data_IF_536091802006
#
_entry.id   IF_536091802006
#
_cell.length_a   1.000
_cell.length_b   1.000
_cell.length_c   1.000
_cell.angle_alpha   90.00
_cell.angle_beta   90.00
_cell.angle_gamma   90.00
#
_symmetry.space_group_name_H-M   'P 1'
#
loop_
_entity.id
_entity.type
_entity.pdbx_description
1 polymer ?
#
# COMPACT_ATOMS: atom_id res chain seq x y z
N UNK A 1 -4.11 -1.89 15.32
CA UNK A 1 -2.78 -2.74 14.58
C UNK A 1 -3.25 -3.43 13.20
N UNK A 2 -3.16 -2.98 12.24
CA UNK A 2 -2.94 -3.41 10.86
C UNK A 2 -2.07 -4.31 11.01
N UNK A 3 -2.68 -5.63 10.38
CA UNK A 3 -1.46 -7.34 10.41
C UNK A 3 -1.59 -7.04 8.83
N UNK A 4 -2.06 -6.62 8.02
CA UNK A 4 -2.22 -7.12 6.77
C UNK A 4 -2.40 -5.86 5.77
N UNK A 5 -1.66 -6.01 4.74
CA UNK A 5 -2.26 -4.77 3.30
C UNK A 5 -2.42 -5.84 2.67
N UNK A 6 -3.60 -5.92 1.86
CA UNK A 6 -4.15 -6.52 0.69
C UNK A 6 -4.36 -5.59 -0.19
N UNK A 7 -3.61 -5.28 -1.75
CA UNK A 7 -3.76 -4.51 -2.75
C UNK A 7 -3.65 -5.49 -4.21
N UNK A 8 -4.89 -5.03 -4.83
CA UNK A 8 -5.24 -5.67 -6.01
C UNK A 8 -5.67 -4.47 -7.23
N UNK A 9 -4.86 -4.86 -8.30
CA UNK A 9 -5.08 -3.87 -9.58
C UNK A 9 -5.19 -2.41 -8.99
N UNK A 10 -3.93 -1.79 -8.18
CA UNK A 10 -3.86 -0.85 -8.52
C UNK A 10 -2.55 -0.24 -8.50
N UNK A 11 -2.36 0.45 -10.01
CA UNK A 11 -1.24 1.31 -10.47
C UNK A 11 -1.13 0.21 -11.08
N UNK A 12 0.82 -0.05 -11.20
CA UNK A 12 1.24 -1.43 -11.22
C UNK A 12 1.16 -2.58 -10.64
N UNK A 13 0.80 -2.31 -9.58
CA UNK A 13 0.52 -3.55 -8.51
C UNK A 13 -0.83 -4.50 -8.92
N UNK A 14 -0.40 -5.90 -9.25
CA UNK A 14 -1.63 -6.43 -9.87
C UNK A 14 -2.36 -7.24 -8.71
N UNK A 15 -1.47 -7.67 -7.84
CA UNK A 15 -1.38 -8.20 -6.36
C UNK A 15 -0.88 -8.14 -5.22
N UNK A 16 -0.67 -7.93 -4.40
CA UNK A 16 -0.08 -7.70 -3.32
C UNK A 16 -0.92 -8.24 -2.03
N UNK A 17 -0.03 -8.89 -1.11
CA UNK A 17 -0.80 -9.32 -0.04
C UNK A 17 0.65 -9.21 1.25
N UNK A 18 0.72 -8.88 1.69
CA UNK A 18 1.81 -8.04 2.65
C UNK A 18 1.49 -8.15 4.08
N UNK A 19 2.02 -9.35 4.70
CA UNK A 19 1.66 -9.63 5.99
C UNK A 19 2.55 -8.62 6.92
N UNK A 20 1.67 -7.88 8.06
CA UNK A 20 2.69 -6.63 8.82
C UNK A 20 3.19 -6.94 10.17
N UNK A 21 4.60 -6.61 10.33
CA UNK A 21 5.32 -6.96 11.10
C UNK A 21 5.21 -5.24 11.94
N UNK A 22 5.77 -5.12 13.29
CA UNK A 22 6.00 -4.22 13.83
C UNK A 22 7.07 -3.07 13.20
N UNK A 23 7.90 -3.58 12.72
CA UNK A 23 9.07 -2.82 11.68
C UNK A 23 8.48 -3.11 10.32
N UNK A 24 8.63 -2.70 8.82
CA UNK A 24 8.09 -3.54 7.73
C UNK A 24 9.42 -2.72 6.67
N UNK A 25 10.38 -3.55 5.90
CA UNK A 25 11.70 -2.62 5.33
C UNK A 25 11.24 -3.33 3.89
N UNK A 26 10.63 -2.57 3.22
CA UNK A 26 10.48 -2.14 1.57
C UNK A 26 11.33 -2.17 0.82
N UNK A 27 11.79 -3.03 0.13
CA UNK A 27 12.98 -2.83 -0.71
C UNK A 27 12.69 -3.51 -2.14
N UNK A 28 13.53 -3.73 -3.58
CA UNK A 28 13.68 -4.14 -4.52
C UNK A 28 13.80 -2.59 -5.70
N UNK A 29 14.16 -3.43 -6.65
CA UNK A 29 14.79 -2.61 -7.44
C UNK A 29 14.28 -1.35 -7.93
N UNK A 30 14.52 -0.21 -8.80
CA UNK A 30 13.43 1.27 -9.45
C UNK A 30 12.46 0.49 -9.83
N UNK A 31 11.64 0.72 -10.16
CA UNK A 31 10.52 0.83 -10.71
C UNK A 31 9.21 -0.20 -10.28
N UNK A 32 9.75 -1.50 -9.61
CA UNK A 32 9.22 -2.52 -8.52
C UNK A 32 7.98 -2.45 -8.07
N UNK A 33 7.13 -0.92 -7.98
CA UNK A 33 5.99 -0.80 -7.62
C UNK A 33 5.85 -0.12 -5.43
N UNK A 34 7.09 -0.20 -5.07
CA UNK A 34 7.24 0.24 -3.56
C UNK A 34 6.92 1.62 -3.83
N UNK A 35 7.00 2.35 -4.34
CA UNK A 35 6.07 3.75 -4.37
C UNK A 35 4.37 3.77 -4.91
N UNK A 36 4.57 2.88 -5.30
CA UNK A 36 2.58 2.20 -5.12
C UNK A 36 1.92 1.52 -4.21
N UNK A 37 3.07 1.17 -3.61
CA UNK A 37 2.53 0.39 -2.22
C UNK A 37 2.48 1.37 -1.09
N UNK A 38 2.92 2.40 -1.15
CA UNK A 38 2.86 3.35 0.04
C UNK A 38 1.78 4.44 -0.37
N UNK A 39 1.46 4.22 -2.34
CA UNK A 39 -0.06 5.54 -2.36
C UNK A 39 -1.13 4.11 -1.92
N UNK A 40 -1.22 2.82 -2.13
CA UNK A 40 -1.87 2.39 -1.82
C UNK A 40 -2.49 2.49 -0.26
N UNK A 41 -1.38 2.44 0.63
CA UNK A 41 -1.63 2.56 1.57
C UNK A 41 -2.44 4.32 2.48
N UNK A 42 -1.48 5.11 0.99
CA UNK A 42 -2.31 6.58 1.39
C UNK A 42 -3.74 6.45 1.38
N UNK A 43 -4.09 5.74 -0.08
CA UNK A 43 -5.27 5.69 -0.07
C UNK A 43 -6.52 5.43 0.69
N UNK A 44 -5.74 4.10 1.40
CA UNK A 44 -6.50 3.59 2.45
C UNK A 44 -6.89 4.48 3.06
N UNK A 45 -5.98 5.52 4.08
CA UNK A 45 -6.13 6.30 5.32
C UNK A 45 -6.49 7.59 4.47
N UNK A 46 -6.40 7.83 3.30
CA UNK A 46 -7.76 9.12 2.53
C UNK A 46 -8.83 8.63 2.82
N UNK A 47 -9.32 7.12 2.46
CA UNK A 47 -10.62 7.07 2.63
C UNK A 47 -11.36 7.01 3.54
N UNK A 48 -10.31 5.99 4.74
CA UNK A 48 -10.40 6.65 6.06
C UNK A 48 -10.82 7.61 6.49
N UNK A 49 -10.63 8.58 6.53
CA UNK A 49 -10.34 10.37 6.67
C UNK A 49 -11.39 11.16 6.13
N UNK A 50 -11.84 10.56 4.94
CA UNK A 50 -12.70 11.23 4.17
C UNK A 50 -12.40 12.15 2.94
N UNK A 51 -10.99 12.43 2.82
CA UNK A 51 -10.15 13.06 2.30
C UNK A 51 -9.51 12.35 0.73
N UNK A 52 -10.63 11.24 0.35
CA UNK A 52 -9.78 10.58 -1.30
C UNK A 52 -10.64 11.13 -2.01
N UNK A 53 -11.64 12.22 -1.85
CA UNK A 53 -11.99 12.84 -3.15
C UNK A 53 -12.79 14.10 -2.91
N UNK A 54 -12.40 14.75 -1.72
CA UNK A 54 -12.42 16.12 -1.05
C UNK A 54 -11.44 17.19 -1.83
#
# INVERSE_FOLDING_TARGET
MIRLLAVSNYRSLKEARLPLGMLNLITGANGSGKSNLYKALRLLSDTALGTATS
#
